data_IF_976667356790
#
_entry.id   IF_976667356790
#
_cell.length_a   1.000
_cell.length_b   1.000
_cell.length_c   1.000
_cell.angle_alpha   90.00
_cell.angle_beta   90.00
_cell.angle_gamma   90.00
#
_symmetry.space_group_name_H-M   'P 1'
#
loop_
_entity.id
_entity.type
_entity.pdbx_description
1 polymer ?
#
# COMPACT_ATOMS: atom_id res chain seq x y z
N UNK A 1 1.55 -15.34 5.76
CA UNK A 1 1.22 -14.56 4.83
C UNK A 1 0.68 -13.36 5.00
N UNK A 2 1.06 -11.93 5.26
CA UNK A 2 -0.34 -11.08 5.83
C UNK A 2 -0.48 -10.47 4.18
N UNK A 3 -2.04 -11.36 3.86
CA UNK A 3 -2.06 -10.55 2.65
C UNK A 3 -3.47 -9.75 3.51
N UNK A 4 -3.71 -8.14 2.55
CA UNK A 4 -4.99 -7.30 3.26
C UNK A 4 -5.56 -6.64 1.75
N UNK A 5 -6.91 -6.64 1.90
CA UNK A 5 -7.23 -5.99 1.01
C UNK A 5 -6.91 -4.36 1.15
N UNK A 6 -7.23 -3.76 0.00
CA UNK A 6 -6.61 -2.06 0.00
C UNK A 6 -7.46 -1.52 1.13
N UNK A 7 -8.53 -1.84 1.96
CA UNK A 7 -9.43 -1.19 2.68
C UNK A 7 -8.42 -1.33 4.22
N UNK A 8 -8.70 -3.08 4.50
CA UNK A 8 -7.88 -3.77 5.26
C UNK A 8 -6.17 -2.77 5.64
N UNK A 9 -5.51 -2.80 4.44
CA UNK A 9 -4.39 -2.52 4.78
C UNK A 9 -4.00 -0.44 4.62
N UNK A 10 -4.91 -0.24 4.41
CA UNK A 10 -5.10 1.15 4.66
C UNK A 10 -5.27 1.60 6.10
N UNK A 11 -6.15 0.86 7.06
CA UNK A 11 -6.61 0.87 8.40
C UNK A 11 -5.32 0.42 9.08
N UNK A 12 -4.36 -0.63 8.39
CA UNK A 12 -3.27 -1.07 9.20
C UNK A 12 -1.96 -0.02 9.07
N UNK A 13 -2.00 0.59 8.27
CA UNK A 13 -0.87 1.33 7.72
C UNK A 13 -1.09 2.96 8.05
N UNK A 14 -2.60 3.47 8.34
CA UNK A 14 -2.56 5.00 8.03
C UNK A 14 -2.50 5.62 6.63
N UNK A 15 -2.79 4.81 5.58
CA UNK A 15 -2.51 5.41 4.16
C UNK A 15 -3.62 4.84 3.57
N UNK A 16 -3.88 6.36 2.97
CA UNK A 16 -5.59 6.05 1.59
C UNK A 16 -5.49 4.75 1.16
N UNK A 17 -6.66 4.68 1.81
CA UNK A 17 -6.87 3.70 0.03
C UNK A 17 -6.51 3.58 -1.66
N UNK A 18 -7.09 5.16 -1.47
CA UNK A 18 -6.27 5.27 -3.52
C UNK A 18 -4.87 5.68 -3.62
N UNK A 19 -4.11 5.66 -2.47
CA UNK A 19 -2.50 5.60 -2.15
C UNK A 19 -2.35 4.74 -2.55
N UNK A 20 -2.59 3.58 -1.41
CA UNK A 20 -2.31 2.20 -1.55
C UNK A 20 -2.71 1.87 -3.23
N UNK A 21 -3.77 1.66 -3.65
CA UNK A 21 -4.02 1.21 -5.03
C UNK A 21 -3.34 2.13 -6.36
N UNK A 22 -2.39 3.41 -6.14
CA UNK A 22 -1.72 4.00 -7.11
C UNK A 22 -0.32 3.64 -6.75
N UNK A 23 0.15 3.15 -5.55
CA UNK A 23 1.49 2.62 -5.76
C UNK A 23 1.74 0.79 -6.14
N UNK A 24 0.56 0.34 -5.98
CA UNK A 24 0.06 -0.88 -6.52
C UNK A 24 0.12 -0.82 -8.06
N UNK A 25 -0.07 0.23 -8.67
CA UNK A 25 -0.38 0.57 -10.05
C UNK A 25 0.98 0.85 -10.11
N UNK A 26 1.74 1.87 -9.79
CA UNK A 26 3.05 2.43 -10.18
C UNK A 26 4.11 1.39 -10.01
N UNK A 27 4.27 0.64 -8.98
CA UNK A 27 4.88 -0.43 -8.88
C UNK A 27 4.70 -1.64 -8.75
N UNK A 28 4.30 -1.77 -9.78
CA UNK A 28 3.63 -3.31 -10.44
C UNK A 28 3.73 -4.18 -9.60
N UNK A 29 2.70 -3.59 -8.16
CA UNK A 29 2.29 -4.71 -6.93
C UNK A 29 1.48 -5.05 -7.37
N UNK A 30 1.34 -6.63 -7.28
CA UNK A 30 0.36 -7.98 -7.76
C UNK A 30 -0.75 -7.41 -6.74
N UNK A 31 -2.23 -7.64 -6.94
CA UNK A 31 -3.37 -7.86 -6.19
C UNK A 31 -3.56 -9.26 -6.30
N UNK A 32 -3.81 -10.61 -5.61
CA UNK A 32 -4.43 -11.52 -5.79
C UNK A 32 -5.44 -11.93 -5.32
N UNK A 33 -6.68 -11.89 -5.87
CA UNK A 33 -7.94 -11.99 -5.06
C UNK A 33 -8.12 -10.44 -4.43
N UNK A 34 -8.40 -9.63 -4.62
CA UNK A 34 -8.51 -8.25 -4.26
C UNK A 34 -7.52 -8.18 -2.72
N UNK A 35 -6.51 -9.06 -2.96
CA UNK A 35 -5.34 -8.77 -1.81
C UNK A 35 -3.98 -8.34 -1.90
N UNK A 36 -3.33 -7.57 -0.89
CA UNK A 36 -1.70 -7.54 -1.05
C UNK A 36 -0.82 -7.86 0.17
N UNK A 37 0.63 -8.70 -0.71
CA UNK A 37 1.17 -8.31 0.77
C UNK A 37 1.70 -7.20 1.38
N UNK A 38 1.61 -7.34 2.64
CA UNK A 38 2.00 -6.35 3.19
C UNK A 38 3.42 -5.56 3.26
N UNK A 39 4.28 -6.98 3.07
CA UNK A 39 6.06 -6.64 3.35
C UNK A 39 6.30 -6.34 2.07
N UNK A 40 6.09 -7.09 1.06
CA UNK A 40 6.21 -6.45 -0.34
C UNK A 40 5.54 -5.06 -0.51
N UNK A 41 4.84 -4.51 -0.69
CA UNK A 41 4.13 -3.40 -0.33
C UNK A 41 5.01 -2.15 0.54
N UNK A 42 5.36 -2.42 1.78
CA UNK A 42 5.95 -1.77 2.71
C UNK A 42 7.59 -1.70 1.95
N UNK A 43 8.03 -2.52 1.26
CA UNK A 43 9.34 -2.35 0.71
C UNK A 43 9.35 -1.75 -0.26
N UNK A 44 8.50 -1.90 -1.49
CA UNK A 44 8.11 -0.90 -1.97
C UNK A 44 7.63 0.98 -1.90
N UNK A 45 7.00 0.82 -0.84
CA UNK A 45 6.67 2.06 -0.67
C UNK A 45 7.93 2.83 -0.29
N UNK A 46 8.58 2.49 0.48
CA UNK A 46 10.28 2.64 0.74
C UNK A 46 11.22 2.74 -0.30
N UNK A 47 10.84 2.35 -1.04
CA UNK A 47 11.98 2.22 -2.45
C UNK A 47 11.30 3.53 -3.38
N UNK A 48 9.83 3.75 -3.50
CA UNK A 48 9.32 4.79 -4.70
C UNK A 48 9.94 5.98 -3.89
N UNK A 49 10.27 6.37 -2.59
CA UNK A 49 10.42 7.24 -1.78
C UNK A 49 9.30 8.22 -1.93
N UNK A 50 7.98 7.51 -1.92
CA UNK A 50 6.96 8.06 -1.65
C UNK A 50 7.05 8.11 0.06
N UNK A 51 6.64 9.58 0.45
CA UNK A 51 6.38 9.80 2.01
C UNK A 51 5.18 9.19 2.05
N UNK A 52 4.86 8.71 2.41
CA UNK A 52 3.60 8.30 3.44
C UNK A 52 3.33 9.69 3.92
N UNK A 53 2.51 10.57 3.04
CA UNK A 53 2.55 11.95 3.12
C UNK A 53 1.78 12.30 4.66
N UNK A 54 2.38 12.61 5.09
CA UNK A 54 2.12 13.44 6.99
C UNK A 54 0.73 13.48 6.65
N UNK A 55 -0.29 13.39 7.00
CA UNK A 55 -1.73 13.60 7.65
C UNK A 55 -1.09 15.58 8.23
N UNK A 56 -1.49 16.21 7.50
CA UNK A 56 -0.92 18.14 8.09
C UNK A 56 -2.37 18.62 7.23
N UNK A 57 -3.61 19.21 8.20
CA UNK A 57 -4.93 19.89 7.53
C UNK A 57 -5.46 19.25 8.45
#
# INVERSE_FOLDING_TARGET
>A
MNHYTPEELSKELGIERDEIVRVCLEEAIPIYHGKIDRALFEAQLQASGAPGRSATG
#
